data_IF_606470579490
#
_entry.id   IF_606470579490
#
_cell.length_a   1.000
_cell.length_b   1.000
_cell.length_c   1.000
_cell.angle_alpha   90.00
_cell.angle_beta   90.00
_cell.angle_gamma   90.00
#
_symmetry.space_group_name_H-M   'P 1'
#
loop_
_entity.id
_entity.type
_entity.pdbx_description
1 polymer ?
#
# COMPACT_ATOMS: atom_id res chain seq x y z
N UNK A 1 -7.20 15.91 -6.21
CA UNK A 1 -6.10 17.03 -6.78
C UNK A 1 -4.71 16.45 -6.65
N UNK A 2 -4.02 15.89 -8.28
CA UNK A 2 -2.68 15.23 -8.20
C UNK A 2 -1.90 16.33 -7.37
N UNK A 3 -0.87 15.54 -6.55
CA UNK A 3 -0.28 16.04 -5.41
C UNK A 3 1.20 15.75 -6.17
N UNK A 4 2.81 16.27 -6.12
CA UNK A 4 3.70 15.89 -5.67
C UNK A 4 4.97 16.33 -5.10
N UNK A 5 5.57 15.72 -4.83
CA UNK A 5 6.10 16.33 -3.42
C UNK A 5 7.31 15.60 -3.51
N UNK A 6 8.32 16.15 -3.09
CA UNK A 6 10.02 16.07 -3.83
C UNK A 6 10.42 16.36 -2.28
N UNK A 7 11.57 15.63 -1.88
CA UNK A 7 12.22 15.33 -0.57
C UNK A 7 13.90 15.44 -1.03
N UNK A 8 14.68 16.35 -0.64
CA UNK A 8 15.75 16.05 -0.67
C UNK A 8 16.71 15.62 0.50
N UNK A 9 17.29 15.00 0.69
CA UNK A 9 18.26 14.29 1.90
C UNK A 9 19.63 14.48 1.42
N UNK A 10 20.65 14.78 2.29
CA UNK A 10 22.21 14.44 2.39
C UNK A 10 21.62 12.67 2.22
N UNK A 11 22.88 12.02 1.74
CA UNK A 11 23.06 11.13 1.05
C UNK A 11 23.20 9.80 2.57
N UNK A 12 23.93 10.47 3.86
CA UNK A 12 24.05 9.94 5.01
C UNK A 12 22.71 9.12 5.84
N UNK A 13 21.49 10.76 5.49
CA UNK A 13 20.52 10.87 6.51
C UNK A 13 19.42 9.88 5.73
N UNK A 14 19.86 10.04 4.39
CA UNK A 14 18.73 9.02 3.38
C UNK A 14 19.02 7.15 4.32
N UNK A 15 20.49 6.79 3.68
CA UNK A 15 20.70 5.45 3.86
C UNK A 15 20.29 5.83 5.78
N UNK A 16 21.25 5.84 6.82
CA UNK A 16 20.39 6.10 7.94
C UNK A 16 19.27 5.55 8.17
N UNK A 17 18.06 6.97 7.70
CA UNK A 17 16.35 6.29 7.85
C UNK A 17 15.92 5.08 6.85
N UNK A 18 16.70 4.84 6.23
CA UNK A 18 16.41 3.09 5.49
C UNK A 18 17.21 2.00 6.50
N UNK A 19 17.64 2.38 7.59
CA UNK A 19 18.70 1.24 8.32
C UNK A 19 19.85 0.72 7.70
N UNK A 20 20.25 1.29 6.67
CA UNK A 20 21.55 0.61 5.85
C UNK A 20 22.58 2.00 7.15
N UNK A 21 23.22 0.87 7.90
CA UNK A 21 25.15 0.92 8.20
C UNK A 21 25.82 0.27 8.18
N UNK A 22 25.60 -0.93 8.42
CA UNK A 22 26.76 -2.03 8.49
C UNK A 22 27.82 -2.33 7.12
N UNK A 23 27.44 -2.28 5.95
CA UNK A 23 28.26 -2.81 4.93
C UNK A 23 28.30 -1.30 3.77
N UNK A 24 28.15 -0.39 3.81
CA UNK A 24 28.28 0.54 2.97
C UNK A 24 29.71 1.06 2.89
N UNK A 25 30.34 1.91 1.66
CA UNK A 25 31.62 2.29 1.88
C UNK A 25 31.15 3.81 2.44
N UNK A 26 32.09 3.84 4.09
CA UNK A 26 32.10 5.47 4.76
C UNK A 26 32.30 6.38 4.04
N UNK A 27 33.17 6.62 2.84
CA UNK A 27 33.40 7.42 2.08
C UNK A 27 31.75 8.52 1.37
N UNK A 28 31.00 7.50 1.44
CA UNK A 28 29.48 8.12 1.08
C UNK A 28 28.40 8.20 2.08
N UNK A 29 28.46 7.82 2.89
CA UNK A 29 27.69 7.39 4.62
C UNK A 29 28.14 9.18 5.10
N UNK A 30 29.63 9.57 4.90
CA UNK A 30 30.07 10.82 5.24
C UNK A 30 29.91 12.21 4.45
N UNK A 31 28.98 12.10 3.56
CA UNK A 31 28.56 13.11 2.26
C UNK A 31 27.91 13.71 2.60
N UNK A 32 28.09 14.74 3.82
CA UNK A 32 26.83 16.09 4.32
C UNK A 32 27.77 17.43 3.26
N UNK A 33 27.59 17.13 1.82
CA UNK A 33 27.81 17.93 1.26
C UNK A 33 26.41 18.31 0.70
N UNK A 34 26.38 20.07 0.18
CA UNK A 34 25.30 20.59 -1.00
C UNK A 34 25.76 19.98 -2.08
N UNK A 35 26.98 19.56 -2.88
CA UNK A 35 27.36 19.66 -3.94
C UNK A 35 26.29 17.87 -4.51
N UNK A 36 26.04 17.01 -3.43
CA UNK A 36 25.38 15.45 -3.53
C UNK A 36 24.26 15.18 -2.95
N UNK A 37 23.56 14.92 -2.90
CA UNK A 37 22.22 14.12 -2.09
C UNK A 37 21.14 13.19 -2.72
N UNK A 38 20.38 13.06 -2.08
CA UNK A 38 19.33 11.92 -2.53
C UNK A 38 17.85 12.57 -2.60
N UNK A 39 17.25 12.74 -3.92
CA UNK A 39 16.02 13.16 -4.26
C UNK A 39 14.88 11.79 -4.50
N UNK A 40 13.99 11.84 -3.70
CA UNK A 40 12.69 11.20 -3.75
C UNK A 40 11.67 12.13 -4.16
N UNK A 41 10.75 11.35 -4.95
CA UNK A 41 9.87 11.88 -5.62
C UNK A 41 8.70 11.52 -5.76
N UNK A 42 7.49 11.98 -5.14
CA UNK A 42 6.19 10.88 -4.30
C UNK A 42 5.14 11.35 -5.50
N UNK A 43 4.46 10.49 -6.31
CA UNK A 43 3.76 11.53 -7.13
C UNK A 43 2.10 10.91 -6.76
N UNK A 44 1.27 11.72 -6.04
CA UNK A 44 0.11 10.93 -6.37
C UNK A 44 -0.71 11.45 -7.12
N UNK A 45 -1.12 10.20 -8.06
CA UNK A 45 -2.10 10.45 -9.46
C UNK A 45 -3.62 10.88 -8.98
N UNK A 46 -4.35 11.13 -9.51
CA UNK A 46 -5.84 11.68 -9.60
C UNK A 46 -6.82 10.23 -9.60
N UNK A 47 -6.25 9.34 -10.02
CA UNK A 47 -6.44 7.90 -9.53
C UNK A 47 -6.45 7.60 -8.16
N UNK A 48 -5.58 8.54 -7.07
CA UNK A 48 -4.95 7.65 -5.94
C UNK A 48 -3.93 7.00 -6.27
N UNK A 49 -3.36 6.04 -7.34
CA UNK A 49 -2.36 5.63 -7.23
C UNK A 49 -1.11 6.44 -6.93
N UNK A 50 -0.09 5.87 -6.20
CA UNK A 50 1.25 6.89 -5.58
C UNK A 50 2.10 6.06 -6.25
N UNK A 51 3.20 6.92 -6.69
CA UNK A 51 4.52 6.65 -7.50
C UNK A 51 5.61 7.12 -6.93
N UNK A 52 6.69 6.05 -6.67
CA UNK A 52 7.77 6.90 -5.65
C UNK A 52 9.08 6.87 -6.87
N UNK A 53 9.46 7.28 -6.70
CA UNK A 53 11.26 7.41 -7.53
C UNK A 53 11.83 8.34 -6.34
N UNK A 54 13.29 7.21 -6.53
CA UNK A 54 14.08 7.89 -5.65
C UNK A 54 15.45 7.84 -6.86
N UNK A 55 15.80 9.30 -6.76
CA UNK A 55 17.21 9.75 -7.61
C UNK A 55 18.54 10.11 -6.68
N UNK A 56 19.84 9.75 -7.12
CA UNK A 56 20.58 10.32 -6.62
C UNK A 56 21.22 12.01 -7.54
N UNK A 57 22.07 12.72 -7.30
CA UNK A 57 22.47 13.81 -7.65
C UNK A 57 23.91 14.05 -7.19
N UNK A 58 24.92 14.67 -8.20
CA UNK A 58 25.94 15.12 -7.96
C UNK A 58 26.26 16.43 -8.40
N UNK A 59 26.43 17.32 -8.57
CA UNK A 59 27.38 18.28 -8.93
C UNK A 59 28.94 18.47 -9.04
N UNK A 60 29.97 18.83 -9.83
CA UNK A 60 30.96 18.68 -9.79
C UNK A 60 31.68 19.83 -10.82
N UNK A 61 32.74 20.47 -10.56
CA UNK A 61 33.01 21.33 -10.98
C UNK A 61 34.30 20.45 -12.01
N UNK A 62 33.78 20.71 -13.41
CA UNK A 62 34.60 20.02 -14.65
C UNK A 62 35.29 21.55 -15.14
N UNK A 63 35.98 21.59 -15.99
CA UNK A 63 36.91 22.47 -16.70
C UNK A 63 36.55 24.54 -16.42
N UNK A 64 36.12 24.44 -14.75
CA UNK A 64 35.50 25.35 -14.28
C UNK A 64 34.13 25.65 -14.96
N UNK A 65 33.51 24.98 -15.22
CA UNK A 65 32.01 24.62 -15.34
C UNK A 65 31.46 23.32 -14.51
N UNK A 66 29.84 23.89 -13.51
CA UNK A 66 29.36 23.15 -12.75
C UNK A 66 28.80 21.98 -13.80
N UNK A 67 28.78 20.57 -13.50
CA UNK A 67 28.03 19.75 -14.10
C UNK A 67 27.30 19.24 -13.16
N UNK A 68 25.84 19.04 -13.41
CA UNK A 68 25.04 18.07 -12.46
C UNK A 68 24.83 17.07 -12.96
N UNK A 69 25.39 16.18 -12.65
CA UNK A 69 24.69 14.19 -12.98
C UNK A 69 23.67 13.97 -11.71
N UNK A 70 22.76 13.41 -12.53
CA UNK A 70 21.77 12.73 -11.90
C UNK A 70 21.55 11.14 -12.62
N UNK A 71 21.60 10.40 -11.28
CA UNK A 71 21.38 8.81 -11.44
C UNK A 71 20.96 8.66 -10.88
N UNK A 72 19.38 6.96 -11.38
CA UNK A 72 18.72 6.30 -10.37
C UNK A 72 19.81 6.30 -9.29
N UNK A 73 19.22 5.83 -7.88
CA UNK A 73 19.58 5.42 -7.08
C UNK A 73 20.26 4.19 -6.87
N UNK A 74 19.50 2.97 -7.67
CA UNK A 74 20.09 1.78 -8.24
C UNK A 74 21.61 1.61 -8.44
N UNK A 75 21.70 2.68 -9.66
CA UNK A 75 22.93 3.00 -9.94
C UNK A 75 24.18 3.18 -9.19
N UNK A 76 24.04 4.36 -8.09
CA UNK A 76 24.70 4.92 -7.20
C UNK A 76 25.32 3.30 -6.26
N UNK A 77 24.25 2.83 -5.76
CA UNK A 77 24.34 0.95 -4.84
C UNK A 77 25.03 0.78 -5.33
N UNK A 78 25.35 0.11 -6.94
CA UNK A 78 25.35 -0.53 -7.39
C UNK A 78 27.36 -0.39 -7.49
N UNK A 79 27.41 0.83 -7.33
CA UNK A 79 29.22 1.32 -7.76
C UNK A 79 29.72 1.28 -5.87
N UNK A 80 28.93 1.14 -5.03
CA UNK A 80 29.49 1.76 -3.91
C UNK A 80 28.78 0.86 -2.79
N UNK A 81 27.78 -0.09 -2.84
CA UNK A 81 27.67 -1.12 -2.00
C UNK A 81 27.81 -2.63 -2.44
N UNK A 82 28.65 -2.91 -2.14
CA UNK A 82 29.19 -4.73 -1.67
C UNK A 82 27.78 -5.70 -1.90
N UNK A 83 27.00 -5.96 -2.32
CA UNK A 83 26.00 -7.48 -2.85
C UNK A 83 24.95 -6.27 -2.70
N UNK A 84 24.82 -5.15 -3.46
CA UNK A 84 23.60 -4.80 -3.36
C UNK A 84 22.28 -5.43 -3.54
N UNK A 85 22.09 -6.26 -4.32
CA UNK A 85 21.31 -7.74 -4.95
C UNK A 85 20.67 -8.06 -3.51
N UNK A 86 20.97 -8.13 -2.39
CA UNK A 86 20.42 -8.38 -0.99
C UNK A 86 19.25 -7.51 -0.78
N UNK A 87 19.88 -6.24 -1.07
CA UNK A 87 19.46 -5.39 -0.42
C UNK A 87 18.01 -4.94 -0.89
N UNK A 88 17.94 -5.30 -2.34
CA UNK A 88 16.54 -4.94 -3.21
C UNK A 88 15.77 -6.30 -3.03
N UNK A 89 16.39 -7.00 -2.44
CA UNK A 89 15.41 -8.48 -2.55
C UNK A 89 14.39 -8.26 -0.67
N UNK A 90 15.57 -7.51 0.21
CA UNK A 90 14.57 -6.89 1.52
C UNK A 90 13.20 -5.96 1.28
N UNK A 91 13.57 -5.35 0.19
CA UNK A 91 12.47 -4.09 -0.34
C UNK A 91 11.78 -4.72 -1.48
N UNK A 92 11.68 -5.85 -1.26
CA UNK A 92 10.79 -6.64 -2.14
C UNK A 92 8.93 -6.80 -0.94
N UNK A 93 8.49 -6.38 -1.35
CA UNK A 93 7.02 -6.77 -0.12
C UNK A 93 6.87 -8.66 -0.38
N UNK A 94 7.63 -8.84 1.04
CA UNK A 94 7.22 -9.95 1.18
C UNK A 94 6.40 -10.88 0.42
N UNK A 95 6.57 -12.07 0.10
CA UNK A 95 5.67 -12.60 -1.11
C UNK A 95 4.46 -12.78 0.21
N UNK A 96 3.24 -12.08 -0.72
CA UNK A 96 2.22 -11.75 -0.25
C UNK A 96 1.30 -12.80 0.94
N UNK A 97 1.64 -13.14 1.73
CA UNK A 97 0.73 -14.01 2.54
C UNK A 97 -0.65 -13.83 2.41
N UNK A 98 -1.14 -15.04 1.61
CA UNK A 98 -2.96 -14.91 1.75
C UNK A 98 -3.17 -14.81 2.81
N UNK A 99 -3.88 -13.96 3.34
CA UNK A 99 -4.29 -13.33 4.74
C UNK A 99 -5.35 -13.94 5.01
N UNK A 100 -5.49 -14.95 4.54
CA UNK A 100 -6.75 -16.64 4.67
C UNK A 100 -5.65 -17.56 4.94
N UNK A 101 -4.72 -17.67 4.72
CA UNK A 101 -3.92 -18.61 5.13
C UNK A 101 -3.32 -18.19 7.00
N UNK A 102 -3.89 -19.29 7.58
CA UNK A 102 -3.94 -19.46 9.08
C UNK A 102 -5.31 -18.92 9.80
N UNK A 103 -6.10 -18.88 9.49
CA UNK A 103 -7.87 -19.02 9.55
C UNK A 103 -8.25 -20.79 10.14
N UNK A 104 -8.27 -20.33 11.69
CA UNK A 104 -9.35 -21.63 12.14
C UNK A 104 -10.75 -22.06 10.95
N UNK A 105 -11.06 -21.33 10.24
CA UNK A 105 -11.93 -21.56 9.29
C UNK A 105 -11.43 -20.87 7.67
N UNK A 106 -12.48 -21.81 6.90
CA UNK A 106 -12.08 -21.58 5.32
C UNK A 106 -12.78 -20.10 4.67
N UNK A 107 -12.43 -18.95 4.56
CA UNK A 107 -12.79 -18.34 4.11
C UNK A 107 -13.25 -18.19 2.53
N UNK A 108 -12.50 -19.17 1.26
CA UNK A 108 -12.35 -19.15 0.01
C UNK A 108 -13.56 -21.14 0.13
N UNK A 109 -14.35 -20.82 -1.28
CA UNK A 109 -14.98 -21.98 -1.44
C UNK A 109 -14.08 -22.95 -2.53
N UNK A 110 -14.01 -23.71 -2.12
CA UNK A 110 -13.52 -25.20 -3.09
C UNK A 110 -14.42 -25.06 -4.63
N UNK A 111 -13.11 -25.40 -4.97
CA UNK A 111 -14.29 -25.69 -7.02
C UNK A 111 -15.24 -26.55 -6.75
N UNK A 112 -16.02 -27.23 -6.19
CA UNK A 112 -16.60 -28.11 -6.09
C UNK A 112 -17.80 -27.65 -5.16
N UNK A 113 -17.72 -26.83 -4.03
CA UNK A 113 -18.45 -25.97 -3.34
C UNK A 113 -19.15 -24.98 -4.04
N UNK A 114 -18.16 -24.22 -5.03
CA UNK A 114 -18.30 -23.03 -6.05
C UNK A 114 -19.86 -23.80 -7.12
N UNK A 115 -19.43 -24.86 -7.46
CA UNK A 115 -20.06 -25.62 -8.09
C UNK A 115 -21.24 -25.97 -7.82
N UNK A 116 -21.39 -26.72 -6.79
CA UNK A 116 -22.51 -26.65 -5.93
C UNK A 116 -23.92 -25.39 -5.57
N UNK A 117 -23.10 -24.17 -5.21
CA UNK A 117 -23.32 -22.77 -4.90
C UNK A 117 -24.06 -22.65 -6.52
N UNK A 118 -23.64 -22.62 -7.05
CA UNK A 118 -24.13 -22.04 -8.95
C UNK A 118 -25.12 -22.87 -9.14
N UNK A 119 -25.46 -24.21 -8.68
CA UNK A 119 -26.48 -25.29 -9.26
C UNK A 119 -27.82 -25.17 -8.24
N UNK A 120 -27.40 -24.37 -7.28
CA UNK A 120 -28.21 -24.41 -6.11
C UNK A 120 -29.59 -23.73 -6.36
N UNK A 121 -30.75 -24.16 -6.65
CA UNK A 121 -31.97 -23.26 -7.19
C UNK A 121 -32.37 -23.17 -5.99
N UNK A 122 -32.43 -21.41 -5.80
CA UNK A 122 -33.34 -20.93 -4.87
C UNK A 122 -34.93 -20.69 -4.96
N UNK A 123 -35.78 -21.38 -4.51
CA UNK A 123 -36.77 -21.72 -5.09
C UNK A 123 -38.04 -19.94 -4.21
N UNK A 124 -37.50 -19.55 -3.60
CA UNK A 124 -38.35 -18.27 -3.73
C UNK A 124 -37.79 -17.04 -4.11
N UNK A 125 -36.46 -17.17 -4.49
CA UNK A 125 -35.75 -15.95 -5.18
C UNK A 125 -36.09 -15.47 -7.00
N UNK A 126 -36.93 -16.79 -7.80
CA UNK A 126 -37.60 -16.28 -8.59
C UNK A 126 -38.12 -15.47 -8.95
N UNK A 127 -38.71 -15.10 -7.72
CA UNK A 127 -39.70 -13.59 -7.52
C UNK A 127 -39.20 -12.55 -7.96
N UNK A 128 -38.10 -12.78 -8.06
CA UNK A 128 -36.88 -10.91 -8.49
C UNK A 128 -36.63 -10.78 -9.95
N UNK A 129 -36.82 -12.18 -10.70
CA UNK A 129 -36.44 -12.11 -12.42
C UNK A 129 -37.69 -12.01 -12.92
N UNK A 130 -38.67 -12.07 -12.23
CA UNK A 130 -40.31 -12.62 -13.10
C UNK A 130 -40.86 -11.10 -12.54
N UNK A 131 -40.57 -10.03 -13.96
CA UNK A 131 -41.70 -9.18 -13.94
C UNK A 131 -43.22 -9.29 -14.08
N UNK A 132 -43.35 -10.20 -13.20
CA UNK A 132 -44.97 -10.71 -13.70
C UNK A 132 -45.58 -11.43 -12.02
N UNK A 133 -45.27 -10.07 -11.12
CA UNK A 133 -46.30 -10.38 -10.15
C UNK A 133 -46.50 -8.63 -9.55
N UNK A 134 -47.92 -8.71 -9.35
CA UNK A 134 -48.20 -7.41 -8.29
C UNK A 134 -47.96 -8.02 -7.03
N UNK A 135 -46.95 -8.00 -6.42
CA UNK A 135 -47.02 -8.13 -5.11
C UNK A 135 -45.45 -7.40 -4.46
N UNK A 136 -45.45 -6.40 -4.36
CA UNK A 136 -44.49 -5.23 -3.90
C UNK A 136 -44.27 -6.46 -2.56
N UNK A 137 -42.74 -7.28 -2.75
CA UNK A 137 -42.05 -7.47 -1.21
C UNK A 137 -41.06 -6.50 -1.41
N UNK A 138 -41.17 -5.27 -0.94
CA UNK A 138 -40.82 -4.45 -0.56
C UNK A 138 -40.90 -4.36 0.89
N UNK A 139 -39.48 -4.69 1.62
CA UNK A 139 -39.24 -4.95 3.27
C UNK A 139 -39.19 -3.35 3.20
N UNK A 140 -39.98 -2.56 3.54
CA UNK A 140 -39.83 -1.54 4.28
C UNK A 140 -39.35 -1.16 5.64
N UNK A 141 -38.36 -0.71 5.79
CA UNK A 141 -38.02 -0.83 7.31
C UNK A 141 -38.37 0.45 7.62
N UNK A 142 -39.42 0.42 8.88
CA UNK A 142 -39.77 1.48 8.98
C UNK A 142 -39.36 2.26 10.61
N UNK A 143 -38.93 3.46 10.30
CA UNK A 143 -37.88 3.54 11.51
C UNK A 143 -38.79 3.93 12.67
N UNK A 144 -39.88 4.05 12.39
CA UNK A 144 -40.82 4.67 13.28
C UNK A 144 -41.40 3.52 13.68
N UNK A 145 -41.12 2.42 13.67
CA UNK A 145 -41.74 1.09 14.78
C UNK A 145 -40.51 0.36 15.79
N UNK A 146 -41.30 1.37 16.79
CA UNK A 146 -40.67 1.19 17.92
C UNK A 146 -39.63 -0.31 18.45
N UNK A 147 -39.40 -0.89 17.88
CA UNK A 147 -38.69 -2.41 17.78
C UNK A 147 -37.17 -1.99 18.14
N UNK A 148 -36.83 -1.11 17.18
CA UNK A 148 -35.47 -0.48 17.14
C UNK A 148 -34.60 0.17 18.58
N UNK A 149 -35.88 0.79 19.46
CA UNK A 149 -35.44 0.97 21.00
C UNK A 149 -35.98 -0.15 21.90
N UNK A 150 -35.14 -1.57 21.76
CA UNK A 150 -35.62 -2.25 23.16
C UNK A 150 -34.93 -1.35 24.55
N UNK A 151 -36.39 -0.38 25.07
CA UNK A 151 -35.95 0.22 25.91
C UNK A 151 -35.24 -0.92 27.17
N UNK A 152 -35.01 -1.66 27.20
CA UNK A 152 -34.15 -2.68 27.68
C UNK A 152 -32.53 -3.21 27.27
N UNK A 153 -32.52 -2.04 26.96
CA UNK A 153 -30.78 -2.01 26.62
C UNK A 153 -29.67 -2.09 27.45
N UNK A 154 -29.24 -3.45 27.77
CA UNK A 154 -29.10 -4.00 29.40
C UNK A 154 -27.32 -3.41 29.30
N UNK A 155 -26.79 -2.51 28.29
CA UNK A 155 -25.47 -2.00 28.35
C UNK A 155 -26.07 -0.67 28.75
N UNK A 156 -27.03 -0.33 29.68
CA UNK A 156 -27.24 1.25 30.25
C UNK A 156 -27.08 1.09 31.73
N UNK A 157 -26.43 0.22 32.66
CA UNK A 157 -25.58 -0.53 33.74
C UNK A 157 -24.24 -0.76 33.95
N UNK A 158 -24.11 -0.05 32.31
CA UNK A 158 -22.56 -0.46 32.39
C UNK A 158 -21.75 0.92 32.89
N UNK A 159 -21.32 0.47 33.90
CA UNK A 159 -20.62 1.94 34.28
C UNK A 159 -18.96 1.77 33.79
N UNK A 160 -18.88 2.21 33.18
CA UNK A 160 -17.28 2.81 32.37
C UNK A 160 -16.48 3.78 33.41
#
# INVERSE_FOLDING_TARGET
>A
MSTTNILVEHTKKYFQNQGWLQDMDMDIIERNSISDGICSILHEKESGKMLREEMAYSIKIENNKPVLSIIPIIDLMKKYIPNYQTLLEDKKPSKKVDPTENLTFNLNLTEEEKKTKNQLELPYLSVQDNNDTAGSGEIYFDPELDDEFDDDDPDADLDF
#
